data_IF_801013900014
#
_entry.id   IF_801013900014
#
_cell.length_a   1.000
_cell.length_b   1.000
_cell.length_c   1.000
_cell.angle_alpha   90.00
_cell.angle_beta   90.00
_cell.angle_gamma   90.00
#
_symmetry.space_group_name_H-M   'P 1'
#
loop_
_entity.id
_entity.type
_entity.pdbx_description
1 polymer ?
#
# COMPACT_ATOMS: atom_id res chain seq x y z
N UNK A 1 -16.19 20.44 -4.90
CA UNK A 1 -15.71 19.04 -5.56
C UNK A 1 -16.66 18.50 -4.89
N UNK A 2 -17.47 17.38 -5.74
CA UNK A 2 -18.61 16.42 -5.61
C UNK A 2 -17.95 15.55 -4.34
N UNK A 3 -18.04 15.40 -3.31
CA UNK A 3 -17.65 14.45 -2.30
C UNK A 3 -18.59 13.06 -2.53
N UNK A 4 -18.34 11.64 -2.35
CA UNK A 4 -19.38 10.99 -1.78
C UNK A 4 -18.67 9.58 -1.26
N UNK A 5 -18.98 8.84 -0.32
CA UNK A 5 -18.54 8.34 0.90
C UNK A 5 -18.53 6.99 0.22
N UNK A 6 -17.72 6.07 0.39
CA UNK A 6 -17.39 4.55 0.54
C UNK A 6 -17.12 4.10 1.42
N UNK A 7 -18.23 2.60 1.84
CA UNK A 7 -18.06 1.96 2.86
C UNK A 7 -17.30 0.69 2.52
N UNK A 8 -16.42 0.13 3.42
CA UNK A 8 -15.67 -0.99 3.19
C UNK A 8 -16.10 -1.66 4.17
N UNK A 9 -16.52 -3.32 4.62
CA UNK A 9 -17.09 -3.91 5.23
C UNK A 9 -15.98 -4.27 5.92
N UNK A 10 -16.20 -4.53 7.36
CA UNK A 10 -15.05 -5.19 8.00
C UNK A 10 -15.25 -6.76 8.69
N UNK A 11 -14.44 -7.53 8.78
CA UNK A 11 -14.91 -9.08 9.45
C UNK A 11 -15.48 -9.03 10.58
N UNK A 12 -14.79 -7.57 11.60
CA UNK A 12 -15.71 -7.81 13.45
C UNK A 12 -15.81 -6.01 13.58
N UNK A 13 -16.90 -5.78 13.57
CA UNK A 13 -17.39 -4.27 14.22
C UNK A 13 -17.79 -3.56 12.71
N UNK A 14 -18.11 -2.24 12.82
CA UNK A 14 -18.56 -1.47 11.70
C UNK A 14 -17.70 -1.46 10.31
N UNK A 15 -18.26 -0.70 9.41
CA UNK A 15 -17.42 -0.50 8.34
C UNK A 15 -16.47 0.65 8.32
N UNK A 16 -15.32 0.68 7.82
CA UNK A 16 -14.87 1.56 7.18
C UNK A 16 -15.42 2.81 6.16
N UNK A 17 -15.45 4.42 6.53
CA UNK A 17 -15.89 4.98 5.78
C UNK A 17 -14.89 6.15 5.18
N UNK A 18 -15.34 6.24 3.79
CA UNK A 18 -13.90 6.53 2.79
C UNK A 18 -14.53 7.26 2.39
N UNK A 19 -13.85 8.73 2.18
CA UNK A 19 -14.84 9.74 1.18
C UNK A 19 -13.92 9.63 0.40
N UNK A 20 -14.43 9.74 -1.25
CA UNK A 20 -13.75 9.88 -1.86
C UNK A 20 -14.01 10.84 -3.12
N UNK A 21 -13.36 11.52 -3.88
CA UNK A 21 -13.34 12.73 -4.38
C UNK A 21 -13.38 12.73 -6.17
N UNK A 22 -13.68 13.32 -6.68
CA UNK A 22 -14.36 13.40 -8.39
C UNK A 22 -12.54 14.03 -8.91
N UNK A 23 -11.83 13.65 -9.55
CA UNK A 23 -11.20 14.63 -9.95
C UNK A 23 -9.48 14.41 -10.17
N UNK A 24 -9.27 13.00 -9.64
CA UNK A 24 -7.76 12.64 -9.60
C UNK A 24 -7.54 10.76 -9.10
N UNK A 25 -6.94 10.56 -9.48
CA UNK A 25 -6.12 9.05 -9.83
C UNK A 25 -6.59 8.77 -8.06
N UNK A 26 -5.55 9.00 -7.42
CA UNK A 26 -6.05 9.14 -6.03
C UNK A 26 -6.95 9.63 -5.35
N UNK A 27 -7.76 9.88 -5.59
CA UNK A 27 -9.15 10.20 -4.82
C UNK A 27 -10.10 9.64 -4.90
N UNK A 28 -10.00 7.76 -5.10
CA UNK A 28 -10.86 6.82 -5.47
C UNK A 28 -10.15 5.60 -4.75
N UNK A 29 -11.18 4.83 -3.83
CA UNK A 29 -10.89 3.48 -3.76
C UNK A 29 -10.52 2.32 -4.83
N UNK A 30 -9.37 1.76 -5.29
CA UNK A 30 -9.25 1.32 -6.28
C UNK A 30 -9.15 -0.57 -5.95
N UNK A 31 -10.04 -1.32 -6.97
CA UNK A 31 -9.98 -2.69 -6.21
C UNK A 31 -8.97 -3.11 -5.42
N UNK A 32 -7.59 -3.13 -5.84
CA UNK A 32 -6.29 -3.45 -5.60
C UNK A 32 -5.90 -2.55 -4.00
N UNK A 33 -6.44 -1.95 -3.97
CA UNK A 33 -6.67 -1.43 -1.99
C UNK A 33 -7.83 -2.13 -1.57
N UNK A 34 -9.01 -2.78 -2.09
CA UNK A 34 -9.83 -3.50 -1.49
C UNK A 34 -9.09 -4.70 -1.46
N UNK A 35 -8.83 -5.73 -2.15
CA UNK A 35 -8.15 -6.56 -2.20
C UNK A 35 -7.11 -6.77 -0.92
N UNK A 36 -6.37 -5.58 -0.91
CA UNK A 36 -5.04 -5.52 -0.19
C UNK A 36 -6.04 -5.83 1.35
N UNK A 37 -6.64 -4.26 1.44
CA UNK A 37 -7.20 -4.24 2.87
C UNK A 37 -8.11 -5.45 3.64
N UNK A 38 -8.38 -6.63 2.49
CA UNK A 38 -9.56 -7.66 3.09
C UNK A 38 -8.16 -8.93 2.95
N UNK A 39 -7.19 -9.38 2.43
CA UNK A 39 -6.46 -9.87 2.62
C UNK A 39 -5.61 -9.77 3.91
N UNK A 40 -5.25 -8.34 4.63
CA UNK A 40 -4.96 -7.95 5.86
C UNK A 40 -5.64 -8.12 6.62
N UNK A 41 -6.91 -8.32 6.79
CA UNK A 41 -7.96 -8.89 7.78
C UNK A 41 -7.50 -10.17 7.90
N UNK A 42 -7.61 -11.40 7.01
CA UNK A 42 -7.55 -12.82 7.09
C UNK A 42 -6.13 -12.91 8.21
N UNK A 43 -5.31 -11.90 8.50
CA UNK A 43 -4.22 -11.77 9.95
C UNK A 43 -3.34 -13.31 10.05
N UNK A 44 -2.83 -13.62 8.28
CA UNK A 44 -1.74 -14.34 8.10
C UNK A 44 -0.29 -13.48 8.12
N UNK A 45 -0.40 -12.16 8.09
CA UNK A 45 0.90 -11.37 8.24
C UNK A 45 0.07 -10.64 9.67
N UNK A 46 1.10 -10.63 10.89
CA UNK A 46 0.90 -9.79 11.89
C UNK A 46 1.11 -8.72 12.04
N UNK A 47 0.14 -7.71 12.08
CA UNK A 47 0.45 -6.25 12.19
C UNK A 47 0.46 -5.70 13.44
N UNK A 48 -0.34 -5.95 14.40
CA UNK A 48 -0.45 -5.36 15.70
C UNK A 48 1.03 -4.72 16.25
N UNK A 49 1.01 -3.75 16.78
CA UNK A 49 2.42 -2.64 17.00
C UNK A 49 3.16 -2.58 16.72
N UNK A 50 3.39 -3.49 14.94
CA UNK A 50 4.25 -3.14 13.62
C UNK A 50 4.08 -1.99 13.36
N UNK A 51 5.38 -1.63 12.64
CA UNK A 51 5.53 -0.05 11.81
C UNK A 51 4.93 -0.41 10.37
N UNK A 52 4.01 -0.08 10.33
CA UNK A 52 3.88 0.12 8.67
C UNK A 52 3.19 1.58 8.08
N UNK A 53 3.97 1.34 6.64
CA UNK A 53 3.81 2.58 5.97
C UNK A 53 3.52 2.16 4.55
N UNK A 54 2.41 3.46 4.41
CA UNK A 54 1.63 3.03 3.03
C UNK A 54 2.60 3.95 1.88
N UNK A 55 2.63 3.68 0.62
CA UNK A 55 2.95 4.79 -0.54
C UNK A 55 1.82 4.57 -1.30
N UNK A 56 1.59 5.89 -1.65
CA UNK A 56 0.57 6.06 -2.92
C UNK A 56 -1.04 5.64 -2.16
N UNK A 57 -1.12 6.61 -0.67
CA UNK A 57 -2.10 6.02 0.02
C UNK A 57 -3.20 6.25 -0.48
N UNK A 58 -3.35 6.97 -1.39
CA UNK A 58 -4.73 7.86 -1.98
C UNK A 58 -5.88 8.60 -0.72
N UNK A 59 -6.90 7.65 -0.33
CA UNK A 59 -8.17 7.38 0.29
C UNK A 59 -7.60 6.83 2.14
N UNK A 60 -6.36 6.31 1.97
CA UNK A 60 -6.06 6.11 3.07
C UNK A 60 -6.55 4.67 3.14
N UNK A 61 -7.53 3.51 2.39
CA UNK A 61 -8.14 2.29 2.71
C UNK A 61 -6.87 1.59 3.37
N UNK A 62 -6.34 1.27 2.90
CA UNK A 62 -5.39 0.08 3.08
C UNK A 62 -4.40 0.62 4.89
N UNK A 63 -4.22 1.29 4.59
CA UNK A 63 -3.04 1.56 5.92
C UNK A 63 -4.19 1.79 7.08
N UNK A 64 -5.58 2.76 6.99
CA UNK A 64 -6.77 2.50 7.73
C UNK A 64 -7.31 1.00 8.08
N UNK A 65 -7.58 0.53 7.03
CA UNK A 65 -7.25 -0.98 7.64
C UNK A 65 -6.75 -1.68 8.64
N UNK A 66 -5.37 -1.21 8.24
CA UNK A 66 -3.83 -2.13 9.30
C UNK A 66 -4.23 -1.46 10.49
N UNK A 67 -4.53 0.00 10.49
CA UNK A 67 -4.23 0.65 11.87
C UNK A 67 -5.58 0.09 12.77
N UNK A 68 -6.49 -0.21 12.10
CA UNK A 68 -7.72 -1.19 12.96
C UNK A 68 -7.24 -2.49 13.33
N UNK A 69 -6.57 -2.81 12.81
CA UNK A 69 -5.89 -4.23 13.31
C UNK A 69 -4.20 -3.91 13.91
N UNK A 70 -4.33 -2.89 14.67
CA UNK A 70 -3.55 -2.41 15.90
C UNK A 70 -1.89 -2.08 15.28
N UNK A 71 -2.11 -1.89 13.70
CA UNK A 71 -0.46 -1.58 13.38
C UNK A 71 -0.38 -0.12 13.92
N UNK A 72 0.65 0.64 13.82
CA UNK A 72 1.35 1.93 13.93
C UNK A 72 1.48 2.49 12.71
N UNK A 73 0.65 3.36 11.70
CA UNK A 73 0.55 2.92 10.36
C UNK A 73 1.00 4.87 9.97
N UNK A 74 1.66 5.08 8.87
CA UNK A 74 1.99 6.24 8.39
C UNK A 74 1.66 5.91 6.66
N UNK A 75 0.79 6.95 6.42
CA UNK A 75 -0.16 7.07 5.12
C UNK A 75 0.91 7.75 4.35
N UNK A 76 1.16 7.69 3.45
CA UNK A 76 2.28 8.79 2.86
C UNK A 76 1.34 8.67 1.13
N UNK A 77 1.35 9.88 0.50
CA UNK A 77 0.78 10.28 -0.94
C UNK A 77 1.32 12.16 -1.01
N UNK A 78 0.89 12.19 -1.84
CA UNK A 78 1.59 13.89 -2.44
C UNK A 78 0.85 14.46 -1.45
N UNK A 79 0.86 15.57 -1.46
CA UNK A 79 0.53 17.19 -0.69
C UNK A 79 -0.73 17.34 -1.24
N UNK A 80 -1.05 16.99 -2.26
CA UNK A 80 -2.58 17.47 -2.41
C UNK A 80 -3.85 16.36 -2.32
N UNK A 81 -2.94 15.59 -1.28
CA UNK A 81 -4.02 14.35 -0.94
C UNK A 81 -4.04 14.24 0.54
N UNK A 82 -3.36 15.24 1.26
CA UNK A 82 -3.05 15.01 2.42
C UNK A 82 -4.60 15.73 3.09
N UNK A 83 -5.42 16.46 2.80
CA UNK A 83 -6.66 17.03 3.40
C UNK A 83 -7.46 15.53 3.39
N UNK A 84 -7.41 14.88 1.95
CA UNK A 84 -8.25 13.75 1.94
C UNK A 84 -7.97 12.15 3.10
N UNK A 85 -6.81 12.24 2.80
CA UNK A 85 -6.55 11.44 4.06
C UNK A 85 -6.71 11.75 5.63
N UNK A 86 -6.39 13.38 5.95
CA UNK A 86 -6.56 13.65 7.10
C UNK A 86 -8.62 13.73 7.57
N UNK A 87 -9.19 13.95 6.57
CA UNK A 87 -10.65 13.51 6.89
C UNK A 87 -10.90 12.09 7.26
N UNK A 88 -10.29 10.98 6.13
CA UNK A 88 -10.47 9.70 5.73
C UNK A 88 -10.38 8.99 7.21
N UNK A 89 -9.02 9.21 7.68
CA UNK A 89 -8.75 9.28 9.32
C UNK A 89 -9.32 9.75 9.72
N UNK A 90 -9.56 10.63 10.42
CA UNK A 90 -10.83 11.23 11.85
C UNK A 90 -12.39 10.28 11.15
N UNK A 91 -12.50 10.30 10.31
CA UNK A 91 -13.78 9.15 10.28
C UNK A 91 -14.08 8.51 10.42
N UNK A 92 -13.17 7.11 10.89
CA UNK A 92 -12.88 6.37 11.09
C UNK A 92 -11.57 6.01 12.25
N UNK A 93 -10.95 6.97 13.15
CA UNK A 93 -10.66 7.13 14.06
C UNK A 93 -10.93 6.22 15.10
N UNK A 94 -11.84 6.39 15.13
CA UNK A 94 -12.71 5.18 16.62
C UNK A 94 -12.60 4.32 16.33
N UNK A 95 -12.50 3.42 15.22
CA UNK A 95 -12.08 1.77 14.81
C UNK A 95 -10.80 1.76 14.65
N UNK A 96 -9.56 2.83 14.77
CA UNK A 96 -8.61 2.39 14.99
C UNK A 96 -8.00 1.95 16.79
N UNK A 97 -7.23 1.24 16.78
CA UNK A 97 -6.69 0.12 17.64
C UNK A 97 -5.20 0.37 17.52
N UNK A 98 -4.12 0.24 16.43
CA UNK A 98 -3.03 0.60 16.77
C UNK A 98 -3.10 2.69 16.64
N UNK A 99 -2.35 3.06 15.61
CA UNK A 99 -2.22 4.52 15.14
C UNK A 99 -2.22 4.72 13.72
N UNK A 100 -2.79 5.90 13.67
CA UNK A 100 -2.17 6.13 11.82
C UNK A 100 -2.33 7.84 11.75
N UNK A 101 -1.26 8.30 11.31
CA UNK A 101 -1.17 9.52 10.35
C UNK A 101 -1.10 10.31 9.03
N UNK A 102 -1.11 10.76 8.84
CA UNK A 102 -0.61 11.23 7.03
C UNK A 102 0.83 12.17 7.20
N UNK A 103 1.29 11.61 5.99
CA UNK A 103 2.48 12.47 5.73
C UNK A 103 2.55 12.93 4.19
N UNK A 104 3.63 13.68 4.18
CA UNK A 104 4.03 14.45 2.43
C UNK A 104 4.82 12.89 2.03
N UNK A 105 4.65 12.73 1.12
CA UNK A 105 5.68 11.88 0.66
C UNK A 105 6.01 11.72 -1.14
N UNK A 106 6.94 12.14 -1.65
CA UNK A 106 7.07 12.34 -3.55
C UNK A 106 8.03 11.12 -3.41
N UNK A 107 8.05 10.26 -4.07
CA UNK A 107 8.89 8.85 -4.58
C UNK A 107 10.00 9.79 -5.10
N UNK A 108 11.14 9.15 -4.81
CA UNK A 108 12.63 9.64 -5.64
C UNK A 108 13.23 11.09 -4.19
N UNK A 109 12.18 11.65 -3.42
CA UNK A 109 13.11 12.22 -2.52
C UNK A 109 13.42 11.53 -1.14
N UNK A 110 13.93 12.68 -0.48
CA UNK A 110 14.36 12.41 0.82
C UNK A 110 13.44 11.35 1.58
N UNK A 111 14.22 10.66 2.34
CA UNK A 111 12.97 9.96 3.11
C UNK A 111 13.48 9.44 4.53
N UNK A 112 14.55 10.67 4.94
CA UNK A 112 15.42 10.58 6.09
C UNK A 112 13.99 10.43 7.22
N UNK A 113 13.24 11.65 7.13
CA UNK A 113 11.91 10.82 8.26
C UNK A 113 11.12 10.22 8.45
N UNK A 114 11.51 9.31 7.49
CA UNK A 114 11.08 8.08 7.64
C UNK A 114 11.81 6.83 8.08
N UNK A 115 12.58 7.49 8.79
CA UNK A 115 13.57 5.86 9.23
C UNK A 115 13.06 5.87 10.84
N UNK A 116 13.20 4.82 11.54
CA UNK A 116 14.23 3.53 10.89
C UNK A 116 13.23 2.71 9.92
N UNK A 117 13.73 1.77 9.66
CA UNK A 117 12.93 1.33 8.07
C UNK A 117 11.91 0.51 9.05
N UNK A 118 10.44 0.69 8.51
CA UNK A 118 9.36 0.30 8.96
C UNK A 118 9.15 -1.23 8.40
N UNK A 119 8.33 -2.41 9.82
CA UNK A 119 8.41 -3.78 9.96
C UNK A 119 7.72 -3.98 8.00
N UNK A 120 6.49 -3.27 8.01
CA UNK A 120 5.84 -3.20 6.49
C UNK A 120 5.74 -2.03 6.31
N UNK A 121 5.72 -2.26 4.53
CA UNK A 121 5.44 -0.98 3.23
C UNK A 121 3.94 -1.54 2.76
N UNK A 122 3.05 -1.04 2.64
CA UNK A 122 1.73 -1.68 1.46
C UNK A 122 2.08 -0.45 0.41
N UNK A 123 1.78 -1.05 -0.88
CA UNK A 123 1.37 -0.19 -1.87
C UNK A 123 -0.06 -1.18 -2.52
N UNK A 124 -0.93 -0.30 -3.33
CA UNK A 124 -1.84 -0.79 -4.08
C UNK A 124 -1.98 0.36 -5.11
N UNK A 125 -1.65 -0.63 -6.39
CA UNK A 125 -2.20 0.58 -7.77
C UNK A 125 -1.41 1.27 -7.84
N UNK A 126 0.23 1.17 -7.42
CA UNK A 126 0.91 2.10 -7.35
C UNK A 126 2.15 2.07 -8.82
N UNK A 127 1.67 1.09 -9.65
CA UNK A 127 2.38 1.17 -11.17
C UNK A 127 1.55 1.31 -12.31
N UNK A 128 1.87 2.47 -12.51
CA UNK A 128 0.44 2.64 -13.90
C UNK A 128 1.61 3.84 -14.67
N UNK A 129 2.66 4.54 -14.07
CA UNK A 129 3.09 5.19 -14.86
C UNK A 129 4.53 5.64 -15.02
N UNK A 130 5.13 5.37 -16.12
CA UNK A 130 6.79 5.05 -16.62
C UNK A 130 7.14 5.76 -16.22
N UNK A 131 7.25 7.15 -15.90
CA UNK A 131 7.94 7.95 -15.44
C UNK A 131 8.33 7.92 -13.87
N UNK A 132 7.15 7.24 -13.10
CA UNK A 132 7.37 6.98 -11.70
C UNK A 132 8.14 5.80 -11.49
N UNK A 133 8.39 4.91 -12.22
CA UNK A 133 9.35 3.88 -11.82
C UNK A 133 10.29 3.80 -11.78
N UNK A 134 11.55 4.51 -11.54
CA UNK A 134 12.55 4.95 -11.29
C UNK A 134 12.35 5.34 -10.06
N UNK A 135 12.10 7.00 -9.67
CA UNK A 135 11.86 7.53 -8.55
C UNK A 135 10.85 6.33 -6.95
N UNK A 136 9.83 5.89 -7.84
CA UNK A 136 9.29 4.83 -6.86
C UNK A 136 10.12 3.61 -6.53
N UNK A 137 11.51 3.13 -7.02
CA UNK A 137 12.21 1.86 -7.22
C UNK A 137 13.19 2.99 -6.02
N UNK A 138 13.51 3.83 -6.54
CA UNK A 138 14.64 4.61 -5.41
C UNK A 138 13.85 4.75 -4.00
N UNK A 139 12.65 5.59 -3.63
CA UNK A 139 12.19 5.09 -2.41
C UNK A 139 12.00 4.02 -1.84
N UNK A 140 11.67 2.31 -2.52
CA UNK A 140 11.78 1.77 -1.97
C UNK A 140 12.86 1.20 -1.31
N UNK A 141 14.43 1.24 -2.30
CA UNK A 141 15.46 0.99 -1.62
C UNK A 141 16.10 1.63 -0.37
N UNK A 142 15.29 2.72 -0.44
CA UNK A 142 16.22 3.72 0.94
C UNK A 142 15.01 3.40 1.87
N UNK A 143 13.75 3.14 2.17
CA UNK A 143 12.54 2.78 2.99
C UNK A 143 12.81 1.38 3.45
N UNK A 144 13.57 0.15 2.92
CA UNK A 144 13.74 -1.13 3.17
C UNK A 144 14.53 -1.48 3.80
N UNK A 145 14.76 -1.55 5.01
CA UNK A 145 15.64 -2.85 5.78
C UNK A 145 15.81 -4.04 5.43
N UNK A 146 16.78 -4.89 6.15
CA UNK A 146 16.58 -6.67 6.12
C UNK A 146 15.92 -6.52 6.30
N UNK A 147 15.16 -6.38 7.65
CA UNK A 147 13.41 -6.98 7.78
C UNK A 147 12.05 -6.44 7.50
N UNK A 148 12.26 -5.58 6.67
CA UNK A 148 11.35 -5.09 6.09
C UNK A 148 10.60 -6.25 4.55
N UNK A 149 8.95 -6.01 4.69
CA UNK A 149 8.23 -6.95 4.15
C UNK A 149 7.53 -5.73 3.52
N UNK A 150 7.75 -5.64 2.04
CA UNK A 150 6.95 -4.77 1.05
C UNK A 150 5.39 -6.15 0.58
N UNK A 151 4.42 -5.74 0.91
CA UNK A 151 3.34 -5.93 0.81
C UNK A 151 2.97 -5.21 -0.74
N UNK A 152 3.03 -5.34 -2.35
CA UNK A 152 2.53 -5.14 -3.38
C UNK A 152 1.40 -5.55 -3.88
N UNK A 153 0.23 -4.81 -3.97
CA UNK A 153 -1.39 -5.06 -4.74
C UNK A 153 -1.24 -4.36 -6.21
N UNK A 154 -1.43 -5.13 -6.85
CA UNK A 154 -1.78 -4.46 -8.29
C UNK A 154 -2.56 -5.46 -9.38
N UNK A 155 -3.47 -4.57 -10.37
CA UNK A 155 -4.66 -5.27 -11.18
C UNK A 155 -3.55 -5.17 -11.89
N UNK A 156 -3.36 -6.67 -12.88
CA UNK A 156 -2.49 -7.11 -13.96
C UNK A 156 -3.58 -5.86 -14.76
N UNK A 157 -3.42 -5.01 -15.60
CA UNK A 157 -3.98 -4.83 -17.05
C UNK A 157 -3.25 -4.61 -18.40
N UNK A 158 -4.30 -5.30 -19.47
CA UNK A 158 -3.32 -5.62 -20.62
C UNK A 158 -3.65 -4.66 -21.85
N UNK A 159 -3.60 -3.13 -21.42
CA UNK A 159 -4.33 -1.96 -22.22
C UNK A 159 -2.86 -1.18 -22.48
N UNK A 160 -3.02 -0.43 -23.75
CA UNK A 160 -1.31 0.10 -23.85
C UNK A 160 -0.56 -0.02 -23.14
N UNK A 161 0.47 0.86 -22.49
CA UNK A 161 1.77 0.29 -22.27
C UNK A 161 1.97 0.03 -20.68
N UNK A 162 0.48 -0.46 -20.58
CA UNK A 162 0.03 -0.95 -19.36
C UNK A 162 1.41 -2.64 -18.68
N UNK A 163 1.32 -3.29 -20.17
CA UNK A 163 2.13 -4.44 -19.78
C UNK A 163 3.31 -4.22 -19.72
N UNK A 164 3.83 -3.57 -20.72
CA UNK A 164 5.37 -3.09 -20.60
C UNK A 164 6.03 -2.18 -19.20
N UNK A 165 4.95 -1.53 -18.65
CA UNK A 165 5.49 -0.82 -17.17
C UNK A 165 5.59 -2.07 -16.42
N UNK A 166 4.86 -2.76 -16.68
CA UNK A 166 4.34 -3.91 -15.22
C UNK A 166 5.71 -4.65 -15.13
N UNK A 167 6.19 -5.44 -16.76
CA UNK A 167 7.35 -6.17 -16.77
C UNK A 167 8.56 -5.50 -16.54
N UNK A 168 8.55 -4.08 -16.97
CA UNK A 168 10.01 -3.43 -16.55
C UNK A 168 9.98 -3.09 -15.25
N UNK A 169 8.73 -2.99 -14.65
CA UNK A 169 8.99 -2.65 -12.88
C UNK A 169 9.85 -4.22 -12.67
N UNK A 170 9.29 -4.99 -12.84
CA UNK A 170 9.24 -5.92 -11.84
C UNK A 170 10.90 -6.54 -12.28
N UNK A 171 11.41 -6.57 -13.74
CA UNK A 171 12.63 -6.66 -14.10
C UNK A 171 13.81 -5.78 -13.06
N UNK A 172 13.12 -4.20 -13.23
CA UNK A 172 14.02 -3.68 -12.38
C UNK A 172 13.97 -3.54 -10.92
N UNK A 173 12.91 -4.15 -10.15
CA UNK A 173 12.88 -4.57 -8.68
C UNK A 173 13.84 -5.91 -8.57
N UNK A 174 13.88 -6.45 -9.41
CA UNK A 174 14.20 -8.27 -9.11
C UNK A 174 16.18 -7.66 -8.92
N UNK A 175 16.32 -6.59 -9.23
CA UNK A 175 17.83 -6.57 -9.24
C UNK A 175 18.62 -6.26 -7.39
N UNK A 176 17.19 -5.76 -6.61
CA UNK A 176 17.47 -5.82 -5.24
C UNK A 176 16.72 -6.26 -4.35
N UNK A 177 16.04 -7.20 -4.85
CA UNK A 177 15.11 -7.74 -4.04
C UNK A 177 14.38 -9.16 -4.35
N UNK A 178 13.93 -9.70 -3.76
CA UNK A 178 13.79 -11.38 -3.70
C UNK A 178 11.53 -11.06 -3.80
N UNK A 179 11.52 -11.30 -5.06
CA UNK A 179 9.56 -11.58 -5.27
C UNK A 179 8.98 -13.03 -4.69
N UNK A 180 8.02 -13.06 -3.88
CA UNK A 180 7.20 -14.30 -3.78
C UNK A 180 5.48 -13.46 -3.95
N UNK A 181 4.60 -14.10 -5.29
CA UNK A 181 3.53 -14.05 -5.37
C UNK A 181 2.65 -15.11 -4.33
N UNK A 182 1.84 -14.11 -3.56
CA UNK A 182 0.66 -15.09 -2.89
C UNK A 182 0.09 -15.70 -3.49
N UNK A 183 -0.65 -16.95 -3.56
CA UNK A 183 -1.53 -17.59 -3.89
C UNK A 183 -2.70 -17.48 -3.62
N UNK A 184 -3.42 -17.25 -5.01
CA UNK A 184 -4.95 -16.92 -4.65
C UNK A 184 -5.65 -17.18 -3.56
N UNK A 185 -5.77 -18.88 -3.60
CA UNK A 185 -6.59 -19.57 -2.55
C UNK A 185 -6.31 -18.67 -1.18
N UNK A 186 -4.91 -17.94 -0.74
CA UNK A 186 -4.35 -17.06 0.52
C UNK A 186 -5.05 -15.60 0.66
N UNK A 187 -5.84 -15.40 -0.52
CA UNK A 187 -6.92 -13.68 -0.87
C UNK A 187 -8.14 -14.42 -0.22
N UNK A 188 -8.54 -12.84 0.27
CA UNK A 188 -9.89 -12.81 0.71
C UNK A 188 -11.13 -13.36 -0.41
N UNK A 189 -11.85 -14.38 0.02
CA UNK A 189 -12.93 -15.52 -0.87
C UNK A 189 -13.79 -14.75 -1.74
N UNK A 190 -14.02 -13.54 -1.27
CA UNK A 190 -14.80 -12.69 -1.24
C UNK A 190 -14.45 -11.48 -2.74
N UNK A 191 -13.28 -11.20 -2.22
CA UNK A 191 -12.82 -10.07 -2.68
C UNK A 191 -11.66 -10.00 -4.22
N UNK A 192 -10.54 -11.36 -3.81
CA UNK A 192 -10.11 -11.77 -4.51
C UNK A 192 -10.93 -11.67 -6.21
N UNK A 193 -9.54 -11.53 -6.92
CA UNK A 193 -9.56 -11.53 -8.27
C UNK A 193 -8.29 -12.16 -9.15
N UNK A 194 -8.38 -13.05 -10.11
CA UNK A 194 -7.54 -13.15 -11.26
C UNK A 194 -6.25 -12.54 -11.64
N UNK A 195 -6.87 -11.03 -11.76
CA UNK A 195 -6.44 -9.76 -12.48
C UNK A 195 -5.60 -9.06 -11.27
N UNK A 196 -6.00 -9.24 -10.34
CA UNK A 196 -5.24 -8.57 -8.85
C UNK A 196 -4.31 -9.65 -8.11
N UNK A 197 -3.07 -9.44 -8.22
CA UNK A 197 -1.78 -9.80 -7.55
C UNK A 197 -1.77 -9.62 -6.63
N UNK A 198 -0.94 -10.07 -5.55
CA UNK A 198 -0.18 -9.11 -4.14
C UNK A 198 1.25 -10.20 -4.13
N UNK A 199 2.01 -9.34 -4.10
CA UNK A 199 3.79 -9.94 -4.22
C UNK A 199 4.09 -9.27 -3.21
N UNK A 200 4.71 -10.16 -2.19
CA UNK A 200 5.90 -9.94 -1.24
C UNK A 200 6.92 -9.91 -1.72
N UNK A 201 7.76 -8.63 -1.03
CA UNK A 201 9.14 -8.08 -1.43
C UNK A 201 10.10 -7.89 -0.27
N UNK A 202 11.18 -8.56 -0.67
CA UNK A 202 11.82 -8.36 0.60
C UNK A 202 13.56 -8.50 0.32
N UNK A 203 14.22 -7.20 0.46
CA UNK A 203 15.80 -7.25 0.04
C UNK A 203 16.49 -8.60 -0.11
N UNK A 204 17.00 -8.59 -1.24
CA UNK A 204 18.28 -9.30 -1.45
C UNK A 204 19.15 -9.49 0.08
N UNK A 205 19.66 -10.94 0.68
CA UNK A 205 20.40 -10.75 1.69
C UNK A 205 21.65 -10.38 0.81
N UNK A 206 22.70 -9.52 1.28
CA UNK A 206 23.90 -9.65 0.64
C UNK A 206 24.71 -10.66 1.34
N UNK A 207 25.18 -11.93 0.48
CA UNK A 207 26.26 -12.98 1.02
C UNK A 207 27.36 -12.33 1.17
N UNK A 208 27.53 -11.87 2.68
CA UNK A 208 29.07 -11.98 3.07
C UNK A 208 29.69 -12.69 3.14
N UNK A 209 30.90 -12.94 1.97
CA UNK A 209 32.03 -13.79 1.56
C UNK A 209 32.48 -14.09 3.21
N UNK A 210 32.03 -15.31 3.51
CA UNK A 210 32.96 -16.24 4.71
C UNK A 210 34.16 -15.87 4.68
#
# INVERSE_FOLDING_TARGET
>A
MAAFVRELERRAGPALRLEQRAGGVGCVVWDAALVLAKFLERGAWPLSRRAVLELGAGTGAVGIMAATLGADVTLTDLRELQELLAVNIENNRHLVTGSVRAEVLKWGEDVSDFQPPPDYILMADCIYYEESLEPLLKTLRELTGPDTCVLCCYEQRTMGKNPEIERRYFELLQVDFELERVPLDQHDEEYRSEDIHIVTIHRKRTNSPS
#
